data_IF_335972935530
#
_entry.id   IF_335972935530
#
_cell.length_a   1.000
_cell.length_b   1.000
_cell.length_c   1.000
_cell.angle_alpha   90.00
_cell.angle_beta   90.00
_cell.angle_gamma   90.00
#
_symmetry.space_group_name_H-M   'P 1'
#
loop_
_entity.id
_entity.type
_entity.pdbx_description
1 polymer ?
#
# COMPACT_ATOMS: atom_id res chain seq x y z
N UNK A 1 25.83 -3.38 -23.96
CA UNK A 1 26.18 -2.30 -23.02
C UNK A 1 24.60 -2.26 -22.32
N UNK A 2 23.33 -1.99 -23.15
CA UNK A 2 21.96 -2.00 -22.70
C UNK A 2 21.39 -3.03 -22.02
N UNK A 3 21.37 -3.78 -22.11
CA UNK A 3 20.96 -5.21 -21.26
C UNK A 3 21.30 -5.36 -19.66
N UNK A 4 22.06 -4.78 -19.38
CA UNK A 4 22.50 -4.86 -17.86
C UNK A 4 21.51 -3.53 -17.03
N UNK A 5 21.51 -2.35 -17.84
CA UNK A 5 20.67 -1.43 -17.76
C UNK A 5 19.30 -1.35 -17.15
N UNK A 6 18.51 -2.54 -17.88
CA UNK A 6 16.98 -2.58 -17.60
C UNK A 6 16.28 -3.18 -16.12
N UNK A 7 17.71 -3.93 -15.81
CA UNK A 7 16.88 -4.19 -14.44
C UNK A 7 17.43 -3.43 -12.85
N UNK A 8 18.46 -3.03 -13.55
CA UNK A 8 19.15 -1.73 -12.29
C UNK A 8 17.81 -0.84 -12.57
N UNK A 9 17.27 0.04 -13.53
CA UNK A 9 16.38 0.68 -13.85
C UNK A 9 15.21 0.94 -12.94
N UNK A 10 14.75 -0.88 -13.11
CA UNK A 10 13.27 -1.48 -12.54
C UNK A 10 13.72 -1.30 -10.85
N UNK A 11 15.12 -1.81 -10.53
CA UNK A 11 15.14 -1.58 -8.94
C UNK A 11 15.22 -0.25 -8.59
N UNK A 12 16.01 0.64 -9.04
CA UNK A 12 15.77 1.86 -8.88
C UNK A 12 14.48 2.65 -8.66
N UNK A 13 13.56 2.41 -10.05
CA UNK A 13 11.91 2.63 -9.53
C UNK A 13 11.23 2.37 -8.59
N UNK A 14 11.67 0.92 -8.21
CA UNK A 14 10.53 0.26 -7.23
C UNK A 14 11.41 1.21 -5.87
N UNK A 15 12.43 1.19 -5.86
CA UNK A 15 12.57 1.98 -4.35
C UNK A 15 12.47 2.97 -4.02
N UNK A 16 12.29 3.99 -4.81
CA UNK A 16 12.18 5.31 -4.87
C UNK A 16 10.87 5.24 -4.89
N UNK A 17 9.79 4.50 -5.76
CA UNK A 17 8.27 4.33 -5.11
C UNK A 17 7.74 4.02 -3.87
N UNK A 18 8.69 3.48 -3.17
CA UNK A 18 8.76 2.77 -1.44
C UNK A 18 8.89 4.08 -1.13
N UNK A 19 10.35 4.62 -1.02
CA UNK A 19 10.50 5.42 -0.26
C UNK A 19 9.59 7.19 -0.62
N UNK A 20 9.31 7.14 -1.33
CA UNK A 20 8.24 8.41 -1.31
C UNK A 20 6.89 7.82 -0.73
N UNK A 21 6.81 6.77 -0.62
CA UNK A 21 5.07 6.26 -0.04
C UNK A 21 5.26 6.18 1.27
N UNK A 22 6.37 6.03 1.45
CA UNK A 22 6.82 5.98 3.47
C UNK A 22 7.15 7.20 3.83
N UNK A 23 7.59 8.32 2.83
CA UNK A 23 7.79 9.78 3.50
C UNK A 23 6.35 10.46 3.47
N UNK A 24 5.58 10.24 2.45
CA UNK A 24 4.15 10.72 2.52
C UNK A 24 2.94 10.27 3.46
N UNK A 25 3.33 9.19 3.65
CA UNK A 25 2.54 8.45 4.86
C UNK A 25 2.80 9.19 6.27
N UNK A 26 3.91 9.11 6.66
CA UNK A 26 4.35 10.05 7.70
C UNK A 26 4.34 11.35 7.44
N UNK A 27 4.52 12.08 6.79
CA UNK A 27 4.09 13.44 6.69
C UNK A 27 2.42 13.68 7.21
N UNK A 28 1.73 13.11 6.82
CA UNK A 28 0.11 13.13 6.94
C UNK A 28 -0.29 12.77 8.24
N UNK A 29 0.11 11.74 9.13
CA UNK A 29 0.38 11.20 10.43
C UNK A 29 0.53 12.47 11.18
N UNK A 30 1.77 13.29 11.07
CA UNK A 30 2.44 14.04 11.72
C UNK A 30 1.19 15.80 11.97
N UNK A 31 0.95 16.07 10.99
CA UNK A 31 0.22 16.94 10.26
C UNK A 31 -0.82 17.02 11.48
N UNK A 32 -1.60 15.77 11.27
CA UNK A 32 -3.14 15.75 11.85
C UNK A 32 -2.62 15.69 13.34
N UNK A 33 -1.57 15.42 13.82
CA UNK A 33 -1.09 15.49 15.31
C UNK A 33 -0.77 16.80 15.79
N UNK A 34 -0.19 17.65 15.10
CA UNK A 34 0.24 18.76 15.44
C UNK A 34 -1.18 19.57 15.22
N UNK A 35 -2.32 19.44 14.48
CA UNK A 35 -3.15 20.01 14.60
C UNK A 35 -4.20 19.57 16.01
N UNK A 36 -4.09 18.25 16.29
CA UNK A 36 -4.84 17.77 17.81
C UNK A 36 -4.13 18.61 18.60
N UNK A 37 -2.84 18.87 18.55
CA UNK A 37 -2.24 19.48 19.64
C UNK A 37 -2.61 21.29 19.57
N UNK A 38 -2.50 21.74 18.69
CA UNK A 38 -2.73 22.88 18.57
C UNK A 38 -4.51 23.49 18.98
N UNK A 39 -5.39 22.15 18.76
CA UNK A 39 -6.87 22.56 19.31
C UNK A 39 -6.83 21.67 20.54
N UNK A 40 -6.06 21.39 21.27
CA UNK A 40 -5.76 21.28 23.01
C UNK A 40 -5.19 22.59 23.51
N UNK A 41 -4.05 22.90 22.79
CA UNK A 41 -3.81 24.14 23.80
C UNK A 41 -4.48 25.72 23.16
N UNK A 42 -5.54 25.34 22.79
CA UNK A 42 -6.45 26.35 22.64
C UNK A 42 -7.99 26.33 23.33
N UNK A 43 -7.45 25.30 24.25
CA UNK A 43 -8.23 25.08 25.60
C UNK A 43 -9.92 24.46 24.50
N UNK A 44 -9.98 24.02 23.41
CA UNK A 44 -11.24 23.83 22.61
C UNK A 44 -11.24 22.32 22.90
N UNK A 45 -12.57 22.05 23.83
CA UNK A 45 -13.74 20.59 23.76
C UNK A 45 -13.19 19.63 22.68
N UNK A 46 -12.56 18.38 22.48
CA UNK A 46 -12.28 17.83 21.63
C UNK A 46 -13.41 17.23 21.85
N UNK A 47 -14.41 17.09 20.65
CA UNK A 47 -15.50 16.30 20.81
C UNK A 47 -15.26 14.94 20.24
N UNK A 48 -15.48 13.60 20.60
CA UNK A 48 -15.11 12.73 20.13
C UNK A 48 -15.55 12.66 18.46
N UNK A 49 -16.33 13.21 17.92
CA UNK A 49 -16.70 13.25 16.12
C UNK A 49 -15.65 13.77 15.34
N UNK A 50 -14.59 15.16 16.21
CA UNK A 50 -13.89 15.81 15.14
C UNK A 50 -12.76 14.77 15.17
N UNK A 51 -12.42 14.40 16.18
CA UNK A 51 -11.52 12.89 16.01
C UNK A 51 -11.31 12.14 14.94
N UNK A 52 -12.71 11.59 14.96
CA UNK A 52 -13.13 10.47 13.96
C UNK A 52 -13.41 11.45 12.20
N UNK A 53 -13.77 12.69 12.29
CA UNK A 53 -13.87 13.15 11.12
C UNK A 53 -12.36 13.71 10.30
N UNK A 54 -11.22 14.21 11.36
CA UNK A 54 -9.94 13.87 11.70
C UNK A 54 -9.53 12.88 10.63
N UNK A 55 -10.01 11.82 10.72
CA UNK A 55 -9.39 10.32 9.38
C UNK A 55 -8.25 10.01 10.05
N UNK A 56 -8.03 9.95 11.37
CA UNK A 56 -6.88 9.14 12.28
C UNK A 56 -7.24 8.00 12.74
N UNK A 57 -8.22 7.78 12.39
CA UNK A 57 -8.85 5.72 12.17
C UNK A 57 -8.91 5.56 10.40
N UNK A 58 -8.05 6.22 9.44
CA UNK A 58 -8.43 5.29 8.55
C UNK A 58 -8.33 4.07 8.94
N UNK A 59 -9.28 2.72 8.90
CA UNK A 59 -9.07 1.59 9.42
C UNK A 59 -8.16 1.06 8.43
N UNK A 60 -7.07 0.05 9.34
CA UNK A 60 -5.93 -0.77 8.69
C UNK A 60 -6.54 -1.25 7.94
N UNK A 61 -7.50 -2.22 8.31
CA UNK A 61 -8.32 -3.07 7.47
C UNK A 61 -8.82 -2.58 5.98
N UNK A 62 -9.35 -1.39 6.03
CA UNK A 62 -9.71 -0.85 4.90
C UNK A 62 -8.41 -0.43 3.55
N UNK A 63 -7.23 -0.50 4.17
CA UNK A 63 -5.71 0.11 3.71
C UNK A 63 -4.89 -1.23 3.08
N UNK A 64 -5.18 -2.17 3.90
CA UNK A 64 -4.44 -3.65 3.73
C UNK A 64 -5.51 -4.42 2.35
N UNK A 65 -7.05 -3.94 2.72
CA UNK A 65 -7.79 -4.88 1.88
C UNK A 65 -7.41 -4.12 0.56
N UNK A 66 -7.27 -2.77 0.38
CA UNK A 66 -6.37 -2.10 -1.10
C UNK A 66 -5.48 -2.29 -1.34
N UNK A 67 -5.20 -2.49 -0.74
CA UNK A 67 -3.17 -2.55 -0.99
C UNK A 67 -3.09 -4.64 -1.31
N UNK A 68 -3.86 -5.35 -0.68
CA UNK A 68 -4.24 -6.49 -1.26
C UNK A 68 -4.70 -6.77 -2.76
N UNK A 69 -6.01 -5.69 -3.26
CA UNK A 69 -6.44 -6.33 -4.12
C UNK A 69 -5.81 -5.58 -5.35
N UNK A 70 -4.79 -4.45 -4.54
CA UNK A 70 -3.98 -3.86 -5.77
C UNK A 70 -2.86 -4.64 -6.25
N UNK A 71 -2.26 -5.26 -5.68
CA UNK A 71 -1.14 -6.15 -5.34
C UNK A 71 -1.39 -7.63 -6.21
N UNK A 72 -2.67 -8.00 -6.05
CA UNK A 72 -2.98 -9.46 -6.71
C UNK A 72 -4.01 -9.20 -8.16
N UNK A 73 -4.03 -8.12 -8.49
CA UNK A 73 -4.47 -7.69 -9.74
C UNK A 73 -3.39 -7.05 -10.87
N UNK A 74 -1.76 -6.69 -10.17
CA UNK A 74 -1.17 -6.72 -10.72
C UNK A 74 -0.48 -7.37 -10.81
N UNK A 75 -0.13 -8.71 -10.15
CA UNK A 75 0.20 -10.24 -10.36
C UNK A 75 -0.48 -11.12 -11.13
N UNK A 76 -1.80 -11.16 -11.34
CA UNK A 76 -2.70 -11.57 -12.45
C UNK A 76 -2.60 -10.83 -13.56
N UNK A 77 -2.39 -9.44 -13.87
CA UNK A 77 -2.60 -8.78 -15.13
C UNK A 77 -0.93 -9.42 -15.58
N UNK A 78 0.06 -9.40 -15.11
CA UNK A 78 1.57 -9.59 -15.31
C UNK A 78 1.63 -11.85 -15.64
N UNK A 79 0.44 -12.69 -15.21
CA UNK A 79 0.40 -14.06 -15.47
C UNK A 79 -0.69 -13.59 -16.89
N UNK A 80 -1.31 -12.90 -16.90
CA UNK A 80 -2.55 -12.79 -17.88
C UNK A 80 -1.37 -12.08 -19.20
N UNK A 81 -0.71 -11.22 -18.82
CA UNK A 81 0.33 -10.77 -20.37
C UNK A 81 1.53 -11.73 -20.56
N UNK A 82 1.52 -12.52 -19.67
CA UNK A 82 2.45 -14.12 -20.08
C UNK A 82 1.61 -14.55 -21.23
N UNK A 83 0.41 -15.08 -21.38
CA UNK A 83 -0.58 -15.80 -21.81
C UNK A 83 -0.90 -14.93 -23.47
N UNK A 84 -0.82 -13.67 -23.30
CA UNK A 84 -1.00 -13.03 -24.38
C UNK A 84 0.31 -12.99 -25.47
N UNK A 85 1.37 -12.77 -24.92
CA UNK A 85 2.85 -12.80 -25.99
C UNK A 85 3.57 -14.46 -25.97
N UNK A 86 2.60 -15.39 -25.36
CA UNK A 86 3.11 -16.85 -25.78
C UNK A 86 4.46 -17.38 -24.53
N UNK A 87 5.03 -16.45 -23.50
CA UNK A 87 5.82 -15.86 -22.48
C UNK A 87 5.54 -16.45 -21.23
N UNK A 88 4.77 -17.96 -21.21
CA UNK A 88 4.10 -17.97 -19.76
C UNK A 88 4.99 -17.77 -18.53
N UNK A 89 6.22 -18.43 -18.91
CA UNK A 89 7.10 -18.79 -17.83
C UNK A 89 7.63 -17.16 -17.35
N UNK A 90 7.50 -16.19 -18.11
CA UNK A 90 8.14 -15.00 -17.81
C UNK A 90 7.00 -14.18 -17.02
N UNK A 91 5.74 -14.18 -17.69
CA UNK A 91 4.73 -13.59 -16.42
C UNK A 91 4.49 -14.25 -15.54
N UNK A 92 4.39 -15.81 -15.33
CA UNK A 92 4.76 -16.53 -13.83
C UNK A 92 5.47 -15.84 -13.04
N UNK A 93 6.82 -15.76 -13.71
CA UNK A 93 8.10 -15.39 -12.85
C UNK A 93 7.78 -14.11 -12.10
N UNK A 94 7.30 -13.19 -12.59
CA UNK A 94 7.02 -11.46 -12.58
C UNK A 94 6.13 -11.43 -11.54
N UNK A 95 4.98 -12.35 -12.08
CA UNK A 95 3.28 -12.10 -11.18
C UNK A 95 3.30 -12.83 -10.46
N UNK A 96 3.76 -14.10 -10.04
CA UNK A 96 3.62 -14.74 -8.66
C UNK A 96 3.81 -13.96 -7.34
N UNK A 97 4.97 -13.12 -7.23
CA UNK A 97 5.58 -12.39 -6.18
C UNK A 97 4.40 -11.03 -5.87
N UNK A 98 3.65 -10.18 -6.76
CA UNK A 98 3.25 -9.32 -6.58
C UNK A 98 1.49 -10.07 -5.77
N UNK A 99 1.40 -11.46 -6.39
CA UNK A 99 0.32 -12.00 -6.37
C UNK A 99 -0.05 -12.65 -5.08
N UNK A 100 1.15 -13.25 -4.72
CA UNK A 100 0.85 -13.75 -3.61
C UNK A 100 1.01 -12.66 -2.33
N UNK A 101 1.93 -11.70 -2.45
CA UNK A 101 1.80 -10.02 -1.59
C UNK A 101 0.68 -9.82 -1.56
N UNK A 102 0.11 -9.70 -2.68
CA UNK A 102 -1.36 -9.73 -2.64
C UNK A 102 -2.16 -10.34 -2.00
N UNK A 103 -2.66 -11.76 -2.16
CA UNK A 103 -2.90 -12.73 -0.96
C UNK A 103 -2.76 -12.65 0.20
N UNK A 104 -1.47 -12.18 0.38
CA UNK A 104 -0.92 -12.58 2.34
C UNK A 104 -1.61 -11.49 2.71
N UNK A 105 -1.60 -9.64 2.31
CA UNK A 105 -2.52 -8.50 2.80
C UNK A 105 -4.16 -8.76 2.85
N UNK A 106 -4.41 -9.67 1.71
CA UNK A 106 -6.04 -9.98 1.82
C UNK A 106 -6.44 -11.19 2.84
N UNK A 107 -5.02 -11.98 3.65
CA UNK A 107 -5.42 -12.37 4.72
C UNK A 107 -5.13 -12.33 6.22
N UNK A 108 -4.27 -11.05 5.68
CA UNK A 108 -4.46 -10.15 7.44
C UNK A 108 -5.27 -9.40 7.34
N UNK A 109 -6.30 -8.94 6.10
CA UNK A 109 -7.48 -8.51 6.14
C UNK A 109 -8.96 -9.58 7.16
N UNK A 110 -8.50 -10.41 6.42
CA UNK A 110 -9.17 -11.35 7.00
C UNK A 110 -9.72 -11.63 8.69
N UNK A 111 -8.09 -12.19 9.31
CA UNK A 111 -7.89 -12.29 10.30
C UNK A 111 -8.25 -10.86 11.25
N UNK A 112 -7.48 -9.78 10.54
CA UNK A 112 -8.20 -8.98 11.46
C UNK A 112 -9.76 -8.55 11.58
N UNK A 113 -10.45 -9.17 11.04
CA UNK A 113 -12.02 -9.66 10.93
C UNK A 113 -12.33 -10.00 11.82
N UNK A 114 -12.09 -11.38 12.21
CA UNK A 114 -12.20 -12.32 12.79
C UNK A 114 -11.61 -12.16 14.71
N UNK A 115 -11.09 -11.14 14.58
CA UNK A 115 -10.51 -10.82 15.78
C UNK A 115 -11.18 -9.89 16.93
N UNK A 116 -12.27 -8.93 16.52
CA UNK A 116 -13.11 -8.44 16.58
C UNK A 116 -14.67 -8.60 16.79
#
# INVERSE_FOLDING_TARGET
MSDLWIPITGVICLTIMVIVNVISSSKNKKEVQLTIRQLLDKGENITPELLEKLGTFKSQKIIDLRRGLALAGIGLACVFSGFIVDEIRIGLAIGIFPLLLGAAFILCWKTNQDAE
#
